data_IF_448275628860
#
_entry.id   IF_448275628860
#
_cell.length_a   1.000
_cell.length_b   1.000
_cell.length_c   1.000
_cell.angle_alpha   90.00
_cell.angle_beta   90.00
_cell.angle_gamma   90.00
#
_symmetry.space_group_name_H-M   'P 1'
#
loop_
_entity.id
_entity.type
_entity.pdbx_description
1 polymer ?
#
# COMPACT_ATOMS: atom_id res chain seq x y z
N UNK A 1 -1.20 25.25 19.32
CA UNK A 1 -0.62 23.96 18.45
C UNK A 1 -1.78 23.44 17.58
N UNK A 2 -2.13 21.99 17.91
CA UNK A 2 -2.77 21.57 16.79
C UNK A 2 -4.08 22.28 16.16
N UNK A 3 -4.79 23.39 16.79
CA UNK A 3 -5.72 24.05 16.04
C UNK A 3 -4.94 25.10 14.71
N UNK A 4 -3.26 25.36 15.50
CA UNK A 4 -2.61 26.31 14.48
C UNK A 4 -2.29 25.46 13.32
N UNK A 5 -1.75 23.72 13.21
CA UNK A 5 -1.32 23.24 12.51
C UNK A 5 -2.36 22.61 11.16
N UNK A 6 -3.63 22.54 12.30
CA UNK A 6 -4.93 22.59 11.41
C UNK A 6 -5.29 23.44 10.39
N UNK A 7 -5.54 24.42 10.97
CA UNK A 7 -5.50 25.95 10.06
C UNK A 7 -4.25 26.08 9.12
N UNK A 8 -3.40 25.67 9.56
CA UNK A 8 -1.75 26.28 8.26
C UNK A 8 -2.48 24.95 7.64
N UNK A 9 -2.58 23.40 7.61
CA UNK A 9 -2.20 22.21 6.79
C UNK A 9 -4.18 23.18 5.64
N UNK A 10 -5.31 23.39 5.77
CA UNK A 10 -6.15 23.86 5.26
C UNK A 10 -5.93 24.81 4.16
N UNK A 11 -5.18 26.27 4.80
CA UNK A 11 -4.22 26.64 4.59
C UNK A 11 -3.57 26.64 2.91
N UNK A 12 -2.74 25.55 3.11
CA UNK A 12 -1.78 24.95 2.11
C UNK A 12 -2.71 24.19 1.40
N UNK A 13 -3.51 23.34 1.57
CA UNK A 13 -4.61 22.63 0.80
C UNK A 13 -5.23 23.87 -0.34
N UNK A 14 -5.31 24.95 0.31
CA UNK A 14 -6.47 25.87 -0.42
C UNK A 14 -5.59 26.37 -1.81
N UNK A 15 -3.94 26.51 -1.36
CA UNK A 15 -3.07 27.18 -2.22
C UNK A 15 -2.63 26.38 -3.32
N UNK A 16 -2.56 25.20 -2.93
CA UNK A 16 -2.75 23.80 -3.77
C UNK A 16 -3.44 23.40 -4.83
N UNK A 17 -4.75 23.30 -4.04
CA UNK A 17 -6.16 23.67 -5.33
C UNK A 17 -6.03 24.62 -6.07
N UNK A 18 -5.64 25.72 -5.80
CA UNK A 18 -5.69 27.18 -6.46
C UNK A 18 -5.12 27.48 -7.51
N UNK A 19 -3.13 27.13 -7.08
CA UNK A 19 -2.52 26.62 -8.20
C UNK A 19 -2.64 25.71 -9.06
N UNK A 20 -3.42 24.41 -8.46
CA UNK A 20 -3.40 23.29 -9.64
C UNK A 20 -4.97 24.08 -10.93
N UNK A 21 -5.92 24.20 -10.07
CA UNK A 21 -7.03 25.36 -11.18
C UNK A 21 -6.64 26.08 -12.21
N UNK A 22 -5.82 26.72 -11.73
CA UNK A 22 -4.73 27.82 -13.07
C UNK A 22 -4.01 27.19 -14.02
N UNK A 23 -3.53 25.90 -13.13
CA UNK A 23 -2.60 25.05 -14.01
C UNK A 23 -3.32 24.50 -15.07
N UNK A 24 -4.69 23.91 -14.35
CA UNK A 24 -5.80 23.40 -15.51
C UNK A 24 -6.65 23.89 -16.42
N UNK A 25 -6.94 25.38 -15.88
CA UNK A 25 -7.00 26.00 -17.09
C UNK A 25 -6.23 27.25 -17.88
N UNK A 26 -4.98 26.83 -17.88
CA UNK A 26 -4.10 26.99 -18.54
C UNK A 26 -4.07 25.91 -19.17
N UNK A 27 -4.19 24.68 -18.93
CA UNK A 27 -3.74 23.39 -19.87
C UNK A 27 -5.27 23.60 -20.95
N UNK A 28 -6.07 23.45 -20.43
CA UNK A 28 -7.18 23.75 -21.05
C UNK A 28 -7.49 24.91 -22.15
N UNK A 29 -7.11 25.75 -22.13
CA UNK A 29 -6.98 26.96 -22.88
C UNK A 29 -5.54 27.23 -24.06
N UNK A 30 -4.02 26.70 -23.84
CA UNK A 30 -3.16 26.68 -24.26
C UNK A 30 -2.59 25.40 -25.38
N UNK A 31 -2.93 24.25 -24.44
CA UNK A 31 -2.35 22.94 -25.32
C UNK A 31 -3.49 21.85 -25.73
N UNK A 32 -4.19 21.92 -27.09
CA UNK A 32 -4.88 20.86 -27.18
C UNK A 32 -4.44 20.00 -27.57
N UNK A 33 -2.75 20.13 -27.97
CA UNK A 33 -1.90 19.16 -28.28
C UNK A 33 -1.16 18.51 -27.17
N UNK A 34 -1.24 18.58 -25.90
CA UNK A 34 -0.45 17.88 -24.79
C UNK A 34 -1.28 17.06 -23.92
N UNK A 35 -2.45 16.18 -24.77
CA UNK A 35 -2.90 15.38 -23.80
C UNK A 35 -2.66 14.47 -22.32
N UNK A 36 -1.00 14.26 -23.00
CA UNK A 36 -0.30 13.58 -21.69
C UNK A 36 0.16 13.92 -20.59
N UNK A 37 0.32 15.31 -21.07
CA UNK A 37 0.49 16.23 -19.65
C UNK A 37 -0.15 16.40 -19.02
N UNK A 38 -1.23 16.95 -19.76
CA UNK A 38 -2.80 17.07 -18.90
C UNK A 38 -3.46 15.94 -17.82
N UNK A 39 -2.84 14.59 -18.50
CA UNK A 39 -3.67 13.10 -17.78
C UNK A 39 -2.10 13.61 -16.53
N UNK A 40 -1.08 13.10 -16.59
CA UNK A 40 -0.30 13.01 -15.80
C UNK A 40 -0.60 14.80 -14.82
N UNK A 41 -0.66 15.60 -15.05
CA UNK A 41 -1.25 16.64 -14.01
C UNK A 41 -2.46 16.27 -13.34
N UNK A 42 -3.85 15.91 -13.98
CA UNK A 42 -4.70 15.42 -13.23
C UNK A 42 -4.18 14.22 -12.03
N UNK A 43 -3.55 13.22 -12.69
CA UNK A 43 -3.14 12.10 -11.62
C UNK A 43 -2.22 12.70 -10.59
N UNK A 44 -1.58 13.96 -10.55
CA UNK A 44 -0.58 14.22 -9.49
C UNK A 44 -1.64 15.04 -8.23
N UNK A 45 -2.47 15.82 -9.22
CA UNK A 45 -3.32 16.40 -8.18
C UNK A 45 -4.40 15.52 -7.88
N UNK A 46 -5.01 14.61 -8.35
CA UNK A 46 -5.88 13.36 -7.69
C UNK A 46 -5.06 12.52 -6.17
N UNK A 47 -3.73 12.24 -6.56
CA UNK A 47 -3.12 11.33 -5.79
C UNK A 47 -2.64 12.34 -4.26
N UNK A 48 -2.59 13.95 -4.75
CA UNK A 48 -1.68 15.04 -3.52
C UNK A 48 -2.94 15.74 -2.47
N UNK A 49 -3.88 15.90 -3.55
CA UNK A 49 -5.09 16.08 -2.87
C UNK A 49 -6.43 15.18 -2.58
N UNK A 50 -5.98 13.52 -2.82
CA UNK A 50 -7.26 13.11 -2.57
C UNK A 50 -8.73 13.38 -3.51
N UNK A 51 -8.41 13.54 -4.75
CA UNK A 51 -9.57 14.28 -5.62
C UNK A 51 -10.12 13.20 -6.42
N UNK A 52 -11.01 12.50 -6.49
CA UNK A 52 -11.55 11.42 -7.08
C UNK A 52 -11.94 11.58 -8.67
N UNK A 53 -12.74 12.78 -8.34
CA UNK A 53 -13.09 13.91 -10.24
C UNK A 53 -11.91 13.21 -11.00
N UNK A 54 -10.45 13.68 -10.51
CA UNK A 54 -9.41 14.00 -11.08
C UNK A 54 -8.38 12.46 -11.49
N UNK A 55 -8.75 11.89 -10.55
CA UNK A 55 -8.21 10.63 -10.96
C UNK A 55 -9.06 9.77 -12.00
N UNK A 56 -10.50 9.96 -11.82
CA UNK A 56 -10.94 9.57 -12.88
C UNK A 56 -11.01 10.28 -14.14
N UNK A 57 -10.89 11.12 -14.50
CA UNK A 57 -10.74 11.69 -15.18
C UNK A 57 -9.29 11.68 -16.34
N UNK A 58 -8.03 11.81 -15.39
CA UNK A 58 -6.98 11.64 -15.83
C UNK A 58 -7.02 9.94 -16.31
N UNK A 59 -7.46 8.96 -15.30
CA UNK A 59 -7.88 7.67 -16.04
C UNK A 59 -8.38 7.67 -17.40
N UNK A 60 -9.67 8.04 -17.60
CA UNK A 60 -10.15 8.40 -18.74
C UNK A 60 -9.57 9.40 -20.14
N UNK A 61 -8.70 10.26 -19.95
CA UNK A 61 -7.86 10.64 -21.14
C UNK A 61 -6.59 9.72 -20.68
N UNK A 62 -6.03 8.67 -20.10
CA UNK A 62 -4.72 8.42 -20.07
C UNK A 62 -5.89 6.88 -21.15
N UNK A 63 -6.67 5.85 -20.89
CA UNK A 63 -7.07 4.91 -21.74
C UNK A 63 -7.31 5.82 -23.47
N UNK A 64 -8.01 6.76 -23.53
CA UNK A 64 -7.03 7.34 -24.94
C UNK A 64 -6.44 7.34 -25.32
N UNK A 65 -5.27 7.36 -24.77
CA UNK A 65 -4.07 7.85 -25.23
C UNK A 65 -3.32 6.79 -25.44
N UNK A 66 -3.50 5.58 -25.04
CA UNK A 66 -2.32 4.55 -24.75
C UNK A 66 -2.63 3.92 -26.46
N UNK A 67 -3.17 4.17 -27.05
CA UNK A 67 -3.54 3.56 -28.56
C UNK A 67 -2.37 4.44 -29.63
N UNK A 68 -1.85 5.12 -28.97
CA UNK A 68 -1.08 6.48 -29.73
C UNK A 68 0.21 7.07 -29.19
N UNK A 69 0.64 6.78 -27.92
CA UNK A 69 1.49 6.50 -26.90
C UNK A 69 1.79 5.14 -25.88
N UNK A 70 3.05 4.62 -26.34
CA UNK A 70 3.66 3.81 -25.42
C UNK A 70 3.84 4.45 -23.96
N UNK A 71 4.18 5.70 -23.46
CA UNK A 71 4.33 5.98 -22.57
C UNK A 71 3.07 6.31 -21.24
N UNK A 72 1.78 6.43 -22.37
CA UNK A 72 0.87 6.03 -21.53
C UNK A 72 0.19 4.54 -20.75
N UNK A 73 0.94 4.01 -21.14
CA UNK A 73 0.69 3.06 -20.79
C UNK A 73 0.65 2.76 -19.43
N UNK A 74 2.44 3.20 -18.75
CA UNK A 74 2.96 3.40 -17.28
C UNK A 74 1.75 4.33 -16.60
N UNK A 75 1.44 5.45 -16.99
CA UNK A 75 0.60 6.56 -16.35
C UNK A 75 -0.80 6.19 -16.47
N UNK A 76 -1.40 4.97 -17.02
CA UNK A 76 -2.86 4.49 -16.99
C UNK A 76 -2.13 3.37 -15.85
N UNK A 77 -1.57 2.54 -15.47
CA UNK A 77 -1.19 1.89 -14.83
C UNK A 77 -0.97 2.17 -13.37
N UNK A 78 -0.56 3.99 -13.69
CA UNK A 78 -0.46 5.01 -11.83
C UNK A 78 -2.03 5.35 -11.53
N UNK A 79 -2.67 5.85 -12.77
CA UNK A 79 -4.04 6.09 -12.67
C UNK A 79 -4.61 5.05 -11.68
N UNK A 80 -4.70 3.98 -12.35
CA UNK A 80 -5.54 3.66 -11.97
C UNK A 80 -4.87 2.71 -10.46
N UNK A 81 -4.16 2.64 -10.32
CA UNK A 81 -4.08 2.05 -8.92
C UNK A 81 -4.00 3.40 -7.91
N UNK A 82 -3.56 4.27 -8.35
CA UNK A 82 -3.83 5.21 -7.86
C UNK A 82 -5.60 5.66 -7.07
N UNK A 83 -6.25 5.38 -7.94
CA UNK A 83 -7.79 5.32 -8.06
C UNK A 83 -8.43 3.86 -7.24
N UNK A 84 -7.57 3.27 -7.51
CA UNK A 84 -7.87 1.64 -6.65
C UNK A 84 -7.90 1.84 -5.18
N UNK A 85 -5.96 2.43 -4.50
CA UNK A 85 -5.99 2.95 -3.30
C UNK A 85 -7.32 4.07 -2.97
N UNK A 86 -7.54 5.15 -3.55
CA UNK A 86 -8.61 5.97 -3.00
C UNK A 86 -9.75 5.46 -2.82
N UNK A 87 -10.52 4.71 -3.59
CA UNK A 87 -11.63 3.74 -3.57
C UNK A 87 -11.39 2.82 -2.03
N UNK A 88 -10.34 1.82 -2.26
CA UNK A 88 -10.08 1.55 -0.90
C UNK A 88 -10.33 1.99 0.43
N UNK A 89 -9.59 3.00 0.39
CA UNK A 89 -8.99 3.43 1.78
C UNK A 89 -10.13 4.17 2.36
N UNK A 90 -11.28 4.69 1.53
CA UNK A 90 -12.91 5.55 1.40
C UNK A 90 -13.73 4.35 1.92
N UNK A 91 -13.28 3.36 1.40
CA UNK A 91 -14.14 2.21 1.84
C UNK A 91 -13.92 1.67 3.42
N UNK A 92 -12.69 1.47 3.69
CA UNK A 92 -12.18 1.02 4.99
C UNK A 92 -12.55 1.91 5.71
N UNK A 93 -12.15 3.06 5.86
CA UNK A 93 -12.65 4.47 7.18
C UNK A 93 -14.28 4.25 7.07
N UNK A 94 -14.80 4.07 6.35
CA UNK A 94 -16.21 3.75 6.24
C UNK A 94 -16.98 2.75 7.01
N UNK A 95 -16.19 1.87 6.81
CA UNK A 95 -16.59 0.46 7.54
C UNK A 95 -15.94 0.66 9.23
N UNK A 96 -14.90 1.02 9.05
CA UNK A 96 -14.58 1.27 10.74
C UNK A 96 -14.68 1.97 11.35
N UNK A 97 -15.53 3.17 10.79
CA UNK A 97 -15.91 3.74 11.58
C UNK A 97 -17.81 3.31 11.38
N UNK A 98 -18.19 2.73 10.64
CA UNK A 98 -19.20 2.01 11.29
C UNK A 98 -19.14 0.84 11.99
N UNK A 99 -18.42 -0.44 12.31
CA UNK A 99 -17.87 -1.50 13.22
C UNK A 99 -17.67 -0.16 14.67
N UNK A 100 -16.94 0.52 14.31
CA UNK A 100 -17.01 1.80 16.16
C UNK A 100 -18.38 2.01 16.81
N UNK A 101 -19.24 1.72 16.13
CA UNK A 101 -20.74 2.17 16.45
C UNK A 101 -21.24 0.83 17.24
N UNK A 102 -20.84 -0.24 16.82
CA UNK A 102 -21.84 -1.56 16.91
C UNK A 102 -20.92 -1.86 18.52
N UNK A 103 -22.32 -2.39 19.68
CA UNK A 103 -21.42 -3.08 20.51
C UNK A 103 -20.98 -4.46 20.03
N UNK A 104 -19.98 -5.29 20.75
CA UNK A 104 -20.25 -6.65 20.52
C UNK A 104 -20.78 -7.59 21.44
N UNK A 105 -21.29 -7.25 22.37
CA UNK A 105 -22.36 -7.96 23.17
C UNK A 105 -23.47 -7.87 22.62
N UNK A 106 -24.00 -7.25 21.81
CA UNK A 106 -25.57 -7.19 21.19
C UNK A 106 -25.60 -8.32 20.25
N UNK A 107 -26.80 -8.99 20.01
CA UNK A 107 -26.78 -10.14 19.29
C UNK A 107 -27.53 -9.40 17.93
N UNK A 108 -28.00 -8.05 17.79
CA UNK A 108 -28.40 -7.90 16.92
C UNK A 108 -27.73 -6.71 16.33
N UNK A 109 -26.62 -5.70 16.79
CA UNK A 109 -25.24 -5.56 15.90
C UNK A 109 -24.03 -6.67 15.79
N UNK A 110 -24.38 -8.16 16.06
CA UNK A 110 -23.64 -9.52 15.31
C UNK A 110 -23.95 -9.44 13.94
N UNK A 111 -24.92 -9.62 13.70
CA UNK A 111 -26.20 -9.80 12.15
C UNK A 111 -25.48 -8.24 11.37
N UNK A 112 -25.72 -7.17 12.01
CA UNK A 112 -25.07 -6.07 11.42
C UNK A 112 -23.76 -5.92 11.33
N UNK A 113 -23.10 -6.54 11.84
CA UNK A 113 -20.71 -6.69 11.30
C UNK A 113 -20.80 -7.54 10.18
N UNK A 114 -21.33 -8.69 10.63
CA UNK A 114 -21.51 -9.86 9.55
C UNK A 114 -22.16 -9.61 7.86
N UNK A 115 -23.38 -8.48 8.14
CA UNK A 115 -23.70 -7.47 6.40
C UNK A 115 -22.50 -6.44 5.78
N UNK A 116 -22.14 -5.81 6.93
CA UNK A 116 -20.67 -4.51 6.89
C UNK A 116 -19.60 -5.47 6.62
N UNK A 117 -19.40 -6.70 6.82
CA UNK A 117 -18.16 -7.36 6.18
C UNK A 117 -18.33 -8.17 5.12
N UNK A 118 -19.80 -8.50 4.75
CA UNK A 118 -20.18 -9.00 3.30
C UNK A 118 -20.30 -7.65 2.39
N UNK A 119 -20.15 -6.79 2.84
CA UNK A 119 -20.01 -5.38 1.79
C UNK A 119 -18.60 -4.87 1.62
N UNK A 120 -17.58 -5.57 2.29
CA UNK A 120 -16.18 -5.22 1.98
C UNK A 120 -16.00 -5.93 0.85
N UNK A 121 -16.49 -7.23 0.42
CA UNK A 121 -16.36 -7.80 -0.86
C UNK A 121 -15.65 -6.33 -1.99
N UNK A 122 -14.78 -6.56 -3.32
CA UNK A 122 -14.32 -6.13 -4.44
C UNK A 122 -15.05 -5.63 -5.18
N UNK A 123 -15.44 -4.29 -5.45
CA UNK A 123 -16.53 -3.82 -6.38
C UNK A 123 -15.82 -4.45 -7.73
N UNK A 124 -16.66 -4.45 -9.08
CA UNK A 124 -16.97 -4.60 -10.10
C UNK A 124 -15.54 -3.89 -10.27
N UNK A 125 -15.32 -2.01 -10.23
CA UNK A 125 -14.55 -1.38 -10.54
C UNK A 125 -13.25 -1.38 -10.29
N UNK A 126 -12.98 -1.67 -8.84
CA UNK A 126 -11.82 -2.39 -8.24
C UNK A 126 -11.15 -3.43 -8.77
N UNK A 127 -11.93 -4.51 -9.29
CA UNK A 127 -11.47 -5.66 -10.06
C UNK A 127 -11.11 -5.09 -11.61
N UNK A 128 -11.97 -4.12 -11.97
CA UNK A 128 -11.27 -3.91 -13.57
C UNK A 128 -10.10 -2.81 -13.18
N UNK A 129 -9.81 -2.20 -12.40
CA UNK A 129 -8.93 -1.11 -11.96
C UNK A 129 -7.48 -1.73 -11.85
N UNK A 130 -7.62 -2.96 -10.85
CA UNK A 130 -6.09 -3.71 -11.00
C UNK A 130 -5.45 -4.84 -12.01
N UNK A 131 -6.64 -5.38 -12.47
CA UNK A 131 -6.23 -5.90 -13.79
C UNK A 131 -5.88 -4.85 -14.86
N UNK A 132 -6.66 -3.61 -15.22
CA UNK A 132 -6.12 -2.49 -15.65
C UNK A 132 -4.59 -2.30 -15.72
N UNK A 133 -4.35 -2.04 -14.03
CA UNK A 133 -3.17 -1.94 -14.05
C UNK A 133 -2.25 -2.87 -14.21
N UNK A 134 -2.25 -4.11 -14.21
CA UNK A 134 -1.64 -5.46 -14.96
C UNK A 134 -1.00 -5.24 -16.07
N UNK A 135 -2.52 -5.49 -16.80
CA UNK A 135 -2.42 -5.24 -18.47
C UNK A 135 -1.49 -3.86 -18.77
N UNK A 136 -1.60 -2.72 -18.19
CA UNK A 136 -0.56 -1.35 -18.41
C UNK A 136 0.65 -1.66 -18.16
N UNK A 137 1.03 -2.32 -17.22
CA UNK A 137 2.43 -3.25 -16.47
C UNK A 137 3.17 -4.24 -17.33
N UNK A 138 2.72 -4.83 -18.27
CA UNK A 138 2.78 -5.76 -19.37
C UNK A 138 3.01 -4.84 -20.48
N UNK A 139 1.82 -4.12 -20.81
CA UNK A 139 2.18 -3.24 -22.47
C UNK A 139 2.91 -1.91 -22.35
N UNK A 140 3.89 -1.21 -21.29
CA UNK A 140 4.57 -0.70 -20.82
C UNK A 140 6.29 -0.83 -21.01
N UNK A 141 6.22 -1.13 -22.79
CA UNK A 141 7.78 -1.25 -22.71
C UNK A 141 8.58 0.09 -22.74
N UNK A 142 8.48 1.39 -22.49
CA UNK A 142 9.32 2.10 -22.32
C UNK A 142 9.44 2.74 -21.43
N UNK A 143 8.65 1.84 -20.46
CA UNK A 143 8.81 2.36 -18.65
C UNK A 143 9.81 2.44 -18.22
N UNK A 144 10.08 3.37 -17.66
CA UNK A 144 11.25 3.20 -16.32
C UNK A 144 11.40 2.38 -15.45
N UNK A 145 12.35 1.51 -14.70
CA UNK A 145 12.27 0.54 -13.50
C UNK A 145 11.31 1.58 -12.40
N UNK A 146 11.79 3.21 -12.17
CA UNK A 146 11.15 3.69 -11.25
C UNK A 146 9.99 3.24 -11.27
N UNK A 147 9.07 3.75 -12.62
CA UNK A 147 7.89 3.99 -12.63
C UNK A 147 6.88 2.66 -12.71
N UNK A 148 8.02 1.96 -13.17
CA UNK A 148 7.12 0.07 -13.33
C UNK A 148 7.17 -0.15 -11.39
N UNK A 149 7.94 0.52 -11.12
CA UNK A 149 8.09 -0.32 -9.16
C UNK A 149 6.88 0.84 -8.68
N UNK A 150 6.58 1.86 -9.01
CA UNK A 150 5.41 2.48 -8.49
C UNK A 150 4.40 2.06 -8.43
N UNK A 151 4.29 1.66 -9.64
CA UNK A 151 2.50 0.76 -9.77
C UNK A 151 2.70 -0.49 -9.02
N UNK A 152 4.30 -1.69 -8.62
CA UNK A 152 3.99 -2.52 -8.10
C UNK A 152 3.51 -2.21 -6.63
N UNK A 153 4.35 -1.14 -6.06
CA UNK A 153 4.32 -0.78 -4.82
C UNK A 153 2.74 -0.50 -4.50
N UNK A 154 2.21 0.42 -5.73
CA UNK A 154 0.53 1.02 -5.15
C UNK A 154 -0.12 -0.79 -5.22
N UNK A 155 0.29 -1.37 -6.04
CA UNK A 155 -0.66 -2.74 -5.89
C UNK A 155 -0.35 -3.84 -4.41
N UNK A 156 1.17 -4.02 -4.22
CA UNK A 156 1.08 -4.36 -2.82
C UNK A 156 0.26 -3.96 -1.50
N UNK A 157 0.62 -2.55 -2.00
CA UNK A 157 -0.05 -1.35 -0.83
C UNK A 157 -1.82 -1.75 -1.03
N UNK A 158 -2.19 -1.81 -1.84
CA UNK A 158 -3.73 -2.10 -2.51
C UNK A 158 -4.21 -3.32 -1.42
N UNK A 159 -2.82 -4.30 -1.41
CA UNK A 159 -3.35 -5.59 -1.00
C UNK A 159 -2.95 -5.93 0.69
N UNK A 160 -2.36 -4.96 1.29
CA UNK A 160 -2.38 -4.97 2.43
C UNK A 160 -3.53 -4.13 3.07
N UNK A 161 -4.47 -3.72 2.43
CA UNK A 161 -5.56 -3.14 2.66
C UNK A 161 -7.04 -4.09 2.94
N UNK A 162 -6.38 -5.33 1.99
CA UNK A 162 -7.34 -6.04 1.80
C UNK A 162 -7.54 -7.32 3.30
N UNK A 163 -8.10 -6.92 4.59
CA UNK A 163 -7.92 -7.81 5.70
C UNK A 163 -8.86 -9.12 5.74
N UNK A 164 -10.32 -8.54 5.27
CA UNK A 164 -11.12 -9.62 5.31
C UNK A 164 -11.29 -11.08 4.69
N UNK A 165 -11.12 -12.37 5.38
CA UNK A 165 -11.16 -13.59 4.87
C UNK A 165 -11.52 -14.26 3.32
N UNK A 166 -12.50 -12.76 2.91
CA UNK A 166 -13.68 -13.29 1.87
C UNK A 166 -12.36 -12.80 0.42
N UNK A 167 -11.10 -11.80 0.75
CA UNK A 167 -10.79 -11.25 0.30
C UNK A 167 -9.43 -12.22 -0.53
N UNK A 168 -9.51 -13.38 -0.41
CA UNK A 168 -8.32 -14.67 -0.12
C UNK A 168 -8.40 -14.68 -2.20
N UNK A 169 -9.14 -15.01 -2.54
CA UNK A 169 -8.85 -15.15 -3.56
C UNK A 169 -8.30 -14.19 -4.72
N UNK A 170 -9.30 -12.73 -4.46
CA UNK A 170 -8.50 -10.99 -5.14
C UNK A 170 -7.22 -11.08 -4.38
N UNK A 171 -6.43 -11.28 -3.85
CA UNK A 171 -5.20 -10.80 -3.08
C UNK A 171 -4.32 -12.16 -3.65
N UNK A 172 -5.06 -13.18 -3.90
CA UNK A 172 -4.18 -14.48 -4.95
C UNK A 172 -3.74 -13.84 -6.25
N UNK A 173 -4.87 -13.51 -6.70
CA UNK A 173 -5.20 -12.59 -8.12
C UNK A 173 -4.20 -11.78 -8.23
N UNK A 174 -3.92 -11.10 -7.62
CA UNK A 174 -2.82 -9.72 -7.81
C UNK A 174 -1.35 -9.86 -7.31
N UNK A 175 -1.38 -10.72 -6.12
CA UNK A 175 0.21 -10.68 -5.47
C UNK A 175 0.81 -11.99 -6.81
N UNK A 176 0.45 -12.84 -7.05
CA UNK A 176 0.97 -13.70 -8.16
C UNK A 176 1.64 -13.01 -8.92
N UNK A 177 0.97 -11.88 -9.87
CA UNK A 177 1.24 -11.69 -11.26
C UNK A 177 2.12 -10.41 -10.68
N UNK A 178 2.13 -9.62 -9.69
CA UNK A 178 2.95 -8.96 -9.11
C UNK A 178 4.41 -9.39 -8.55
N UNK A 179 4.02 -10.57 -7.89
CA UNK A 179 5.85 -11.55 -7.82
C UNK A 179 6.40 -11.94 -8.89
N UNK A 180 5.83 -12.32 -10.23
CA UNK A 180 6.25 -12.85 -10.79
C UNK A 180 6.93 -11.30 -11.68
N UNK A 181 6.68 -10.35 -11.97
CA UNK A 181 7.46 -9.18 -12.49
C UNK A 181 8.18 -8.55 -11.59
N UNK A 182 7.97 -8.36 -10.15
CA UNK A 182 9.31 -8.27 -9.39
C UNK A 182 10.58 -9.16 -9.59
N UNK A 183 10.23 -10.38 -9.80
CA UNK A 183 11.17 -11.53 -10.11
C UNK A 183 12.20 -11.02 -11.35
N UNK A 184 11.58 -10.37 -12.26
CA UNK A 184 11.99 -10.12 -13.74
C UNK A 184 13.12 -8.53 -13.62
N UNK A 185 12.91 -8.32 -12.64
CA UNK A 185 13.64 -6.77 -12.24
C UNK A 185 14.85 -6.82 -11.42
N UNK A 186 15.66 -5.93 -11.80
CA UNK A 186 17.03 -5.98 -10.96
C UNK A 186 17.19 -5.78 -9.75
N UNK A 187 17.31 -6.64 -8.52
CA UNK A 187 16.99 -6.60 -7.17
C UNK A 187 18.13 -5.99 -6.18
N UNK A 188 17.57 -4.98 -5.75
CA UNK A 188 17.95 -4.25 -4.84
C UNK A 188 17.45 -3.97 -3.45
N UNK A 189 17.84 -3.09 -2.66
CA UNK A 189 16.94 -3.07 -1.08
C UNK A 189 15.63 -2.78 -1.01
N UNK A 190 15.19 -1.66 -2.11
CA UNK A 190 14.06 -1.53 -2.44
C UNK A 190 12.95 -2.49 -2.47
N UNK A 191 13.38 -3.07 -3.58
CA UNK A 191 12.79 -4.18 -4.23
C UNK A 191 12.67 -5.38 -3.46
N UNK A 192 13.39 -5.59 -2.64
CA UNK A 192 13.46 -6.22 -1.77
C UNK A 192 12.28 -6.81 -0.44
N UNK A 193 12.45 -5.68 0.07
CA UNK A 193 11.56 -5.07 0.73
C UNK A 193 10.00 -5.09 0.39
N UNK A 194 10.06 -4.91 -1.23
CA UNK A 194 8.75 -5.11 -1.63
C UNK A 194 8.34 -6.25 -1.58
N UNK A 195 8.61 -7.46 -1.92
CA UNK A 195 8.95 -8.86 -1.99
C UNK A 195 8.80 -9.07 -0.40
N UNK A 196 8.90 -8.59 0.29
CA UNK A 196 8.85 -9.16 1.72
C UNK A 196 7.00 -8.71 1.76
N UNK A 197 6.92 -7.24 1.65
CA UNK A 197 5.62 -7.17 1.61
C UNK A 197 4.72 -8.10 1.10
N UNK A 198 5.17 -8.89 -0.48
CA UNK A 198 4.21 -9.26 -1.16
C UNK A 198 3.80 -10.88 0.09
N UNK A 199 4.97 -11.19 0.66
CA UNK A 199 4.91 -12.16 1.56
C UNK A 199 4.15 -12.16 2.68
N UNK A 200 4.31 -10.99 3.23
CA UNK A 200 3.30 -10.91 4.22
C UNK A 200 1.73 -10.85 4.12
N UNK A 201 1.48 -10.14 2.75
CA UNK A 201 0.50 -9.89 2.78
C UNK A 201 -0.37 -10.92 2.29
N UNK A 202 0.47 -12.34 1.36
CA UNK A 202 -0.19 -13.10 0.88
C UNK A 202 -0.13 -14.74 1.90
N UNK A 203 0.59 -14.31 3.06
CA UNK A 203 0.34 -15.30 4.42
C UNK A 203 -0.59 -15.08 4.61
N UNK A 204 -1.36 -14.10 5.29
CA UNK A 204 -3.03 -13.95 5.65
C UNK A 204 -3.61 -14.97 5.66
N UNK A 205 -3.65 -15.14 4.27
CA UNK A 205 -4.78 -16.12 3.44
C UNK A 205 -4.74 -17.76 3.03
N UNK A 206 -3.31 -18.26 3.74
CA UNK A 206 -2.94 -19.49 3.69
C UNK A 206 -3.73 -20.12 4.23
N UNK A 207 -3.65 -21.52 4.12
CA UNK A 207 -4.67 -22.43 4.82
C UNK A 207 -3.79 -23.08 6.31
N UNK A 208 -2.59 -23.11 6.16
CA UNK A 208 -1.72 -23.74 6.58
C UNK A 208 -0.35 -23.21 7.00
N UNK A 209 -0.43 -23.33 8.10
CA UNK A 209 0.29 -22.69 9.16
C UNK A 209 1.95 -22.66 8.75
N UNK A 210 2.75 -24.15 8.30
CA UNK A 210 3.79 -24.41 7.96
C UNK A 210 3.78 -23.45 6.36
N UNK A 211 2.73 -23.35 5.66
CA UNK A 211 2.89 -22.44 4.40
C UNK A 211 2.61 -21.16 5.19
N UNK A 212 2.36 -20.32 5.68
CA UNK A 212 2.30 -19.30 6.48
C UNK A 212 3.80 -18.91 7.51
N UNK A 213 4.26 -19.77 7.43
CA UNK A 213 6.02 -19.80 8.53
C UNK A 213 6.88 -19.57 7.39
N UNK A 214 6.59 -20.42 6.05
CA UNK A 214 7.48 -20.07 5.23
C UNK A 214 7.39 -19.26 4.28
N UNK A 215 6.48 -18.11 4.14
CA UNK A 215 6.26 -16.96 3.93
C UNK A 215 6.43 -15.84 4.34
N UNK A 216 6.53 -15.97 5.70
CA UNK A 216 7.18 -15.16 7.19
C UNK A 216 8.56 -15.07 6.99
N UNK A 217 9.19 -16.72 6.79
CA UNK A 217 10.77 -16.52 7.09
C UNK A 217 11.34 -15.99 5.78
N UNK A 218 10.14 -16.51 4.65
CA UNK A 218 10.95 -15.42 3.18
C UNK A 218 11.39 -13.97 3.00
N UNK A 219 9.86 -13.48 4.03
CA UNK A 219 10.05 -11.68 4.45
C UNK A 219 10.52 -11.64 5.11
N UNK A 220 11.34 -12.17 6.24
CA UNK A 220 12.20 -12.30 7.27
C UNK A 220 13.44 -11.62 6.35
N UNK A 221 13.79 -13.34 5.90
CA UNK A 221 15.04 -13.02 4.85
C UNK A 221 15.66 -12.28 3.79
N UNK A 222 14.04 -11.98 3.02
CA UNK A 222 14.42 -10.56 1.81
C UNK A 222 14.65 -9.24 2.96
N UNK A 223 13.87 -9.02 4.12
CA UNK A 223 14.19 -7.86 4.78
C UNK A 223 15.86 -7.56 4.85
N UNK A 224 16.20 -8.94 5.59
CA UNK A 224 17.67 -9.21 5.91
C UNK A 224 18.52 -8.96 5.16
N UNK A 225 18.02 -9.53 4.02
CA UNK A 225 19.25 -9.43 2.49
C UNK A 225 19.23 -7.74 2.03
N UNK A 226 17.96 -7.18 1.91
CA UNK A 226 18.10 -5.78 1.87
C UNK A 226 18.60 -4.82 3.04
N UNK A 227 18.67 -4.93 3.60
CA UNK A 227 19.56 -4.11 4.86
C UNK A 227 20.90 -4.40 4.69
N UNK A 228 21.58 -5.57 4.55
CA UNK A 228 22.87 -5.91 3.75
C UNK A 228 23.47 -4.97 2.63
N UNK A 229 22.45 -4.74 1.64
CA UNK A 229 22.70 -3.94 0.44
C UNK A 229 22.65 -2.67 0.80
N UNK A 230 22.17 -1.63 1.56
CA UNK A 230 22.35 -0.73 2.57
C UNK A 230 23.49 -0.32 2.89
N UNK A 231 24.29 0.78 2.68
CA UNK A 231 25.37 1.38 3.50
C UNK A 231 24.79 1.75 4.93
N UNK A 232 25.65 1.14 6.28
CA UNK A 232 25.49 1.71 7.64
C UNK A 232 24.68 2.99 7.39
N UNK A 233 25.00 4.06 6.34
CA UNK A 233 24.65 5.46 6.84
C UNK A 233 22.95 5.44 5.86
N UNK A 234 22.61 4.53 5.25
CA UNK A 234 21.56 4.74 4.41
C UNK A 234 20.08 3.27 4.82
N UNK A 235 20.58 3.75 6.54
CA UNK A 235 19.72 2.62 7.18
C UNK A 235 17.89 3.10 6.97
N UNK A 236 16.97 2.73 6.76
CA UNK A 236 15.82 3.26 6.58
C UNK A 236 14.72 2.40 7.60
N UNK A 237 14.41 3.43 8.26
CA UNK A 237 13.19 3.29 9.78
C UNK A 237 12.06 1.94 9.15
N UNK A 238 11.74 2.58 8.14
CA UNK A 238 10.78 1.44 7.58
C UNK A 238 11.10 0.01 7.18
N UNK A 239 12.39 0.16 6.82
CA UNK A 239 13.21 -1.30 6.43
C UNK A 239 13.55 -2.14 8.57
N UNK A 240 13.41 -1.45 9.09
CA UNK A 240 13.51 -2.13 10.49
C UNK A 240 12.30 -2.28 10.82
N UNK A 241 11.00 -1.36 10.63
CA UNK A 241 9.41 -1.46 10.83
C UNK A 241 9.11 -2.55 10.14
N UNK A 242 9.29 -3.16 9.13
CA UNK A 242 9.23 -4.12 8.08
C UNK A 242 9.44 -5.66 8.69
N UNK A 243 11.29 -5.44 9.32
CA UNK A 243 11.78 -6.32 9.53
C UNK A 243 10.96 -7.11 10.89
N UNK A 244 10.79 -6.09 12.02
CA UNK A 244 10.07 -6.12 13.19
C UNK A 244 8.45 -7.07 13.22
N UNK A 245 7.61 -6.12 11.88
CA UNK A 245 6.36 -6.82 11.50
C UNK A 245 6.51 -8.42 10.65
N UNK A 246 7.60 -8.98 10.34
CA UNK A 246 7.66 -9.64 9.57
C UNK A 246 8.45 -11.06 11.03
N UNK A 247 9.18 -10.37 11.94
CA UNK A 247 9.40 -11.09 12.97
C UNK A 247 8.34 -11.66 13.50
N UNK A 248 7.88 -10.75 14.10
CA UNK A 248 6.14 -10.85 15.31
C UNK A 248 5.29 -11.88 13.99
N UNK A 249 4.91 -11.75 12.73
CA UNK A 249 4.16 -12.60 12.27
C UNK A 249 4.84 -14.22 12.25
N UNK A 250 5.99 -14.11 11.97
CA UNK A 250 6.76 -15.46 11.94
C UNK A 250 6.45 -16.17 13.15
N UNK A 251 6.68 -15.55 14.69
CA UNK A 251 6.46 -16.28 16.20
C UNK A 251 5.06 -16.55 16.22
N UNK A 252 3.94 -16.20 15.32
CA UNK A 252 3.06 -16.71 15.42
C UNK A 252 2.96 -18.53 14.99
N UNK A 253 3.73 -18.90 14.46
CA UNK A 253 3.17 -20.17 13.33
C UNK A 253 4.71 -20.97 13.43
N UNK A 254 5.31 -20.27 14.62
CA UNK A 254 6.51 -21.52 14.72
C UNK A 254 6.37 -21.84 16.15
N UNK A 255 6.99 -23.28 15.97
CA UNK A 255 6.19 -24.25 17.06
C UNK A 255 7.70 -24.56 18.40
N UNK A 256 8.83 -23.71 17.99
CA UNK A 256 9.54 -23.48 19.15
C UNK A 256 9.57 -22.83 19.73
N UNK A 257 9.48 -23.26 21.00
CA UNK A 257 8.93 -21.39 22.39
C UNK A 257 10.89 -20.70 22.32
N UNK A 258 11.62 -21.52 22.51
CA UNK A 258 13.03 -20.69 22.30
C UNK A 258 13.04 -19.56 21.33
N UNK A 259 12.77 -20.15 19.74
CA UNK A 259 12.60 -19.46 18.75
C UNK A 259 11.62 -18.60 18.72
N UNK A 260 10.21 -18.57 19.08
CA UNK A 260 9.64 -18.06 19.03
C UNK A 260 9.73 -16.61 20.48
N UNK A 261 10.31 -16.62 21.57
CA UNK A 261 11.11 -15.74 22.28
C UNK A 261 12.11 -15.07 21.63
N UNK A 262 13.15 -15.38 21.19
CA UNK A 262 14.23 -15.02 20.15
C UNK A 262 13.72 -13.85 19.10
N UNK A 263 12.71 -14.05 18.57
CA UNK A 263 11.94 -13.43 17.26
C UNK A 263 11.12 -12.39 17.80
N UNK A 264 10.45 -12.59 19.33
CA UNK A 264 9.95 -11.71 20.00
C UNK A 264 10.77 -10.40 20.69
N UNK A 265 12.15 -10.55 20.90
CA UNK A 265 12.94 -10.38 21.08
C UNK A 265 13.44 -9.43 19.85
N UNK A 266 14.23 -10.29 19.45
CA UNK A 266 14.74 -9.79 17.86
C UNK A 266 13.93 -8.27 16.82
N UNK A 267 12.42 -8.57 17.05
CA UNK A 267 11.26 -7.66 17.10
C UNK A 267 11.26 -6.56 18.03
N UNK A 268 10.78 -5.97 18.95
CA UNK A 268 11.50 -5.61 19.87
C UNK A 268 12.48 -4.69 19.37
N UNK A 269 14.23 -5.24 19.52
CA UNK A 269 14.97 -4.60 18.62
C UNK A 269 14.96 -3.65 17.52
N UNK A 270 14.13 -4.42 16.82
CA UNK A 270 14.01 -4.05 15.12
C UNK A 270 12.90 -2.95 15.48
N UNK A 271 12.39 -2.78 16.57
CA UNK A 271 11.13 -1.75 16.43
C UNK A 271 12.02 -0.67 17.14
N UNK A 272 12.41 -0.56 18.21
CA UNK A 272 13.54 0.44 18.88
C UNK A 272 14.31 0.94 17.97
N UNK A 273 15.04 0.05 17.08
CA UNK A 273 15.73 1.03 16.30
C UNK A 273 14.95 1.66 15.02
N UNK A 274 14.06 1.59 14.21
CA UNK A 274 13.05 2.12 13.65
C UNK A 274 12.58 3.28 14.50
N UNK A 275 12.31 3.21 15.78
CA UNK A 275 11.85 4.23 16.55
C UNK A 275 12.94 5.74 16.82
N UNK A 276 14.31 4.90 16.66
CA UNK A 276 14.98 5.67 16.57
C UNK A 276 15.55 6.59 15.46
N UNK A 277 15.48 5.83 14.50
CA UNK A 277 15.23 6.10 13.12
C UNK A 277 14.21 7.52 12.39
N UNK A 278 12.87 7.22 12.92
CA UNK A 278 11.89 7.82 13.08
C UNK A 278 10.80 8.49 14.44
N UNK A 279 11.61 8.99 15.22
CA UNK A 279 10.99 9.07 16.77
C UNK A 279 9.36 9.66 16.33
N UNK A 280 8.84 10.24 15.47
CA UNK A 280 7.53 10.81 15.73
C UNK A 280 6.22 9.64 15.44
N UNK A 281 6.95 8.36 14.45
CA UNK A 281 5.96 7.15 14.35
C UNK A 281 5.52 6.69 15.51
N UNK A 282 4.25 7.18 16.20
CA UNK A 282 3.67 7.06 16.99
C UNK A 282 2.96 5.38 17.12
N UNK A 283 2.46 4.67 15.54
CA UNK A 283 2.53 2.73 15.09
C UNK A 283 3.40 2.44 15.77
N UNK A 284 4.77 2.98 15.38
CA UNK A 284 5.76 1.79 16.10
C UNK A 284 6.10 2.46 17.57
N UNK A 285 5.96 3.58 18.13
CA UNK A 285 6.20 3.76 19.27
C UNK A 285 5.09 2.63 20.32
N UNK A 286 4.10 2.40 19.66
CA UNK A 286 3.01 1.79 20.70
C UNK A 286 3.08 0.55 20.28
N UNK A 287 3.83 0.24 19.23
CA UNK A 287 4.55 -1.72 19.34
C UNK A 287 5.54 -2.12 20.07
N UNK A 288 6.49 -0.77 20.51
CA UNK A 288 7.49 -0.51 21.46
C UNK A 288 6.76 -1.33 22.73
N UNK A 289 5.96 -0.13 23.22
CA UNK A 289 5.43 0.03 24.65
C UNK A 289 4.75 -1.45 24.86
N UNK A 290 3.98 -2.29 23.92
CA UNK A 290 2.89 -3.39 23.86
C UNK A 290 4.46 -4.45 23.86
N UNK A 291 5.26 -4.40 23.12
CA UNK A 291 6.11 -5.37 23.29
C UNK A 291 7.35 -5.72 24.55
N UNK A 292 7.27 -4.75 24.85
CA UNK A 292 8.05 -3.98 26.17
C UNK A 292 7.73 -4.75 27.68
N UNK A 293 6.26 -4.51 27.72
CA UNK A 293 5.71 -5.09 28.65
C UNK A 293 5.76 -6.50 29.04
N UNK A 294 6.06 -7.19 30.16
CA UNK A 294 6.45 -8.09 30.61
C UNK A 294 4.62 -9.14 30.63
N UNK A 295 4.40 -9.69 29.81
CA UNK A 295 3.44 -10.89 29.75
C UNK A 295 3.11 -11.23 31.39
N UNK A 296 2.08 -10.57 32.36
CA UNK A 296 1.79 -10.98 33.71
C UNK A 296 1.18 -12.23 32.92
#
# INVERSE_FOLDING_TARGET
>A
MALEEEQKKEKNDDIVRRLFDMALDRYQDKEKEDRLGYAICLLQVGRHLSVEESLKESLDVLRALVRNDDAAWIYLGQAATELLLFLRKRQNTRFEEALAELDEEDEEDQVVREELTAKQKLSREEKKLYKEAMDALEKATSASSSQVRSVLYALTTYTTLLEQPLHQEDIASILKPVRARLDQLETDADLLCLKAECHLSGQRFLESDQSKEIECRAAVKAVQEAKKLRAENEESARDWELLAKAQIELSNFVDDEDEVIELVDSALESYKKALELDPENEDVKVMVEMLAEPAD
#
